data_IF_014169873156
#
_entry.id   IF_014169873156
#
_cell.length_a   1.000
_cell.length_b   1.000
_cell.length_c   1.000
_cell.angle_alpha   90.00
_cell.angle_beta   90.00
_cell.angle_gamma   90.00
#
_symmetry.space_group_name_H-M   'P 1'
#
loop_
_entity.id
_entity.type
_entity.pdbx_description
1 polymer ?
#
# COMPACT_ATOMS: atom_id res chain seq x y z
N UNK A 1 -5.79 -3.89 16.06
CA UNK A 1 -5.58 -4.86 15.08
C UNK A 1 -4.57 -4.77 14.30
N UNK A 2 -3.67 -5.48 13.53
CA UNK A 2 -2.94 -4.86 12.32
C UNK A 2 -3.08 -5.00 11.15
N UNK A 3 -3.14 -4.06 10.16
CA UNK A 3 -3.44 -3.35 8.73
C UNK A 3 -2.49 -4.36 8.23
N UNK A 4 -2.84 -4.74 6.71
CA UNK A 4 -1.33 -5.13 5.90
C UNK A 4 -0.37 -4.50 5.65
N UNK A 5 0.75 -5.49 5.57
CA UNK A 5 1.99 -4.68 5.49
C UNK A 5 2.48 -3.69 3.76
N UNK A 6 1.01 -4.30 2.89
CA UNK A 6 0.83 -3.15 1.90
C UNK A 6 0.28 -2.11 1.71
N UNK A 7 -1.19 -2.50 3.23
CA UNK A 7 -1.43 -1.27 3.25
C UNK A 7 -0.48 -0.09 3.70
N UNK A 8 0.24 -0.32 4.91
CA UNK A 8 0.48 0.27 5.49
C UNK A 8 1.87 1.11 5.19
N UNK A 9 2.51 0.29 3.78
CA UNK A 9 3.89 0.73 2.83
C UNK A 9 2.92 1.64 1.72
N UNK A 10 1.81 2.03 1.38
CA UNK A 10 1.53 2.79 0.57
C UNK A 10 1.03 3.81 1.75
N UNK A 11 0.38 3.92 2.94
CA UNK A 11 -0.20 4.89 3.52
C UNK A 11 1.50 5.67 4.12
N UNK A 12 2.38 5.21 4.33
CA UNK A 12 3.98 5.62 4.89
C UNK A 12 4.11 6.61 3.67
N UNK A 13 3.89 5.80 2.28
CA UNK A 13 4.63 6.85 0.88
C UNK A 13 3.77 7.74 0.43
N UNK A 14 2.67 7.61 0.92
CA UNK A 14 1.88 8.73 0.58
C UNK A 14 1.77 9.97 1.91
N UNK A 15 2.26 9.95 2.72
CA UNK A 15 2.45 10.57 4.14
C UNK A 15 3.88 11.69 3.44
N UNK A 16 4.92 10.63 3.28
CA UNK A 16 6.12 10.82 2.47
C UNK A 16 5.46 12.19 1.21
N UNK A 17 4.78 11.48 0.28
CA UNK A 17 4.81 12.57 -0.68
C UNK A 17 3.22 13.60 -0.96
N UNK A 18 2.92 13.61 0.36
CA UNK A 18 1.64 14.88 0.71
C UNK A 18 1.83 15.41 1.71
N UNK A 19 0.62 16.46 1.63
CA UNK A 19 0.90 17.42 2.95
C UNK A 19 -0.04 16.85 4.01
N UNK A 20 -0.52 15.19 3.46
CA UNK A 20 -1.55 15.03 4.38
C UNK A 20 -0.77 14.75 5.36
N UNK A 21 -1.76 14.45 6.85
CA UNK A 21 -0.83 13.66 7.72
C UNK A 21 -1.38 12.62 8.09
N UNK A 22 -0.81 11.42 8.90
CA UNK A 22 -1.26 9.67 9.07
C UNK A 22 -2.64 9.65 9.17
N UNK A 23 -3.52 10.39 10.14
CA UNK A 23 -4.88 10.09 10.06
C UNK A 23 -5.46 10.36 8.71
N UNK A 24 -5.63 11.36 8.06
CA UNK A 24 -5.75 11.78 6.80
C UNK A 24 -5.28 10.99 5.90
N UNK A 25 -4.03 10.51 5.60
CA UNK A 25 -3.30 9.43 4.58
C UNK A 25 -3.97 8.14 4.95
N UNK A 26 -4.39 7.23 6.14
CA UNK A 26 -5.05 6.44 6.58
C UNK A 26 -6.62 6.03 6.34
N UNK A 27 -7.20 7.16 6.50
CA UNK A 27 -8.44 7.65 6.21
C UNK A 27 -8.89 7.72 4.26
N UNK A 28 -7.85 8.39 3.79
CA UNK A 28 -7.86 8.40 1.80
C UNK A 28 -7.97 6.85 1.63
N UNK A 29 -6.72 6.31 2.08
CA UNK A 29 -6.98 4.46 1.41
C UNK A 29 -8.00 3.72 1.73
N UNK A 30 -8.55 3.78 2.94
CA UNK A 30 -9.46 3.26 3.86
C UNK A 30 -10.58 3.49 2.74
N UNK A 31 -10.96 4.55 2.39
CA UNK A 31 -12.02 4.66 1.21
C UNK A 31 -11.97 4.54 0.18
N UNK A 32 -11.04 4.10 -0.48
CA UNK A 32 -10.51 4.01 -1.59
C UNK A 32 -10.41 2.34 -1.80
N UNK A 33 -10.48 1.99 -0.55
CA UNK A 33 -10.40 0.42 -0.57
C UNK A 33 -11.91 0.21 -0.50
N UNK A 34 -12.60 0.83 0.38
CA UNK A 34 -14.10 0.45 0.65
C UNK A 34 -14.62 0.33 -0.66
N UNK A 35 -14.61 1.21 -1.84
CA UNK A 35 -15.14 1.58 -2.92
C UNK A 35 -14.50 0.33 -3.78
N UNK A 36 -13.57 -0.34 -4.03
CA UNK A 36 -12.95 -1.65 -4.45
C UNK A 36 -13.66 -2.89 -3.94
N UNK A 37 -14.25 -2.78 -2.98
CA UNK A 37 -14.70 -4.02 -1.45
C UNK A 37 -13.75 -4.50 -0.94
N UNK A 38 -12.68 -4.04 -0.61
CA UNK A 38 -11.15 -4.44 -0.19
C UNK A 38 -11.00 -4.17 1.30
N UNK A 39 -10.20 -4.54 2.16
CA UNK A 39 -10.20 -4.20 3.19
C UNK A 39 -8.91 -4.04 3.70
N UNK A 40 -8.21 -3.16 4.35
CA UNK A 40 -6.85 -2.44 5.05
C UNK A 40 -5.94 -3.88 5.67
N UNK A 41 -6.69 -4.64 6.51
CA UNK A 41 -6.24 -5.95 6.88
C UNK A 41 -5.89 -6.90 5.75
N UNK A 42 -6.24 -6.90 4.68
CA UNK A 42 -6.28 -8.28 4.05
C UNK A 42 -5.51 -7.72 2.40
N UNK A 43 -5.76 -6.66 2.40
CA UNK A 43 -5.36 -5.93 0.66
C UNK A 43 -3.83 -6.55 0.64
N UNK A 44 -3.99 -7.18 -0.86
CA UNK A 44 -2.67 -7.51 -1.55
C UNK A 44 -1.84 -6.81 -2.16
N UNK A 45 -0.56 -6.93 -2.62
CA UNK A 45 -0.24 -6.09 -3.44
C UNK A 45 -0.62 -5.90 -4.86
N UNK A 46 -0.98 -6.54 -5.88
CA UNK A 46 -2.07 -6.80 -6.95
C UNK A 46 -3.08 -6.35 -6.93
N UNK A 47 -4.32 -6.00 -5.79
CA UNK A 47 -5.13 -5.53 -5.75
C UNK A 47 -5.09 -3.71 -4.96
N UNK A 48 -4.16 -3.46 -4.17
CA UNK A 48 -3.85 -2.14 -3.98
C UNK A 48 -2.65 -1.61 -5.56
N UNK A 49 -2.57 -2.39 -6.02
CA UNK A 49 -1.93 -2.13 -7.60
C UNK A 49 -3.33 -1.22 -8.51
N UNK A 50 -4.47 -2.05 -8.71
CA UNK A 50 -5.07 -1.43 -8.84
C UNK A 50 -6.61 -0.06 -8.50
N UNK A 51 -6.01 -0.34 -7.11
CA UNK A 51 -6.56 0.71 -6.24
C UNK A 51 -5.85 2.22 -6.43
N UNK A 52 -4.50 1.88 -6.52
CA UNK A 52 -3.97 3.02 -6.95
C UNK A 52 -3.64 3.35 -7.84
N UNK A 53 -4.21 3.05 -9.18
CA UNK A 53 -4.63 3.42 -10.70
C UNK A 53 -5.63 3.91 -10.56
N UNK A 54 -6.86 3.39 -10.34
CA UNK A 54 -8.10 3.33 -10.94
C UNK A 54 -9.18 4.44 -9.61
N UNK A 55 -8.52 4.72 -8.08
CA UNK A 55 -9.67 5.26 -7.02
C UNK A 55 -8.90 5.81 -6.93
N UNK A 56 -7.97 5.98 -6.15
CA UNK A 56 -6.76 6.62 -5.19
C UNK A 56 -5.97 7.65 -6.37
N UNK A 57 -5.50 8.06 -7.09
CA UNK A 57 -5.69 9.55 -7.70
C UNK A 57 -6.92 10.06 -7.72
N UNK A 58 -8.28 10.03 -7.29
CA UNK A 58 -9.54 10.88 -7.55
C UNK A 58 -9.37 10.92 -6.19
N UNK A 59 -9.78 10.39 -5.30
CA UNK A 59 -9.49 10.12 -3.58
C UNK A 59 -8.59 11.31 -3.17
N UNK A 60 -7.21 11.47 -3.89
CA UNK A 60 -6.43 12.54 -3.48
C UNK A 60 -6.78 14.06 -4.21
N UNK A 61 -7.02 13.87 -5.57
CA UNK A 61 -7.87 15.13 -5.88
C UNK A 61 -8.49 15.85 -5.29
N UNK A 62 -9.78 14.92 -4.56
CA UNK A 62 -11.03 15.19 -4.22
C UNK A 62 -10.71 16.21 -2.64
N UNK A 63 -9.40 15.97 -2.47
CA UNK A 63 -8.71 16.37 -1.24
C UNK A 63 -7.80 16.92 -1.49
N UNK A 64 -7.45 17.81 -2.67
CA UNK A 64 -6.68 18.91 -2.91
C UNK A 64 -5.18 18.63 -2.86
N UNK A 65 -5.37 17.35 -3.45
CA UNK A 65 -3.32 16.78 -3.60
C UNK A 65 -3.50 16.91 -5.33
N UNK A 66 -2.46 17.50 -5.66
CA UNK A 66 -1.79 18.06 -6.61
C UNK A 66 -0.80 17.43 -7.57
N UNK A 67 -0.74 16.28 -8.24
CA UNK A 67 -0.27 15.23 -9.08
C UNK A 67 -0.49 13.90 -8.36
N UNK A 68 -1.93 13.57 -8.06
CA UNK A 68 -2.00 12.49 -7.01
C UNK A 68 -1.47 10.97 -8.27
N UNK A 69 -1.90 11.26 -9.77
CA UNK A 69 -1.65 10.24 -10.44
C UNK A 69 -0.20 9.69 -10.72
N UNK A 70 0.51 10.31 -10.85
CA UNK A 70 2.20 10.46 -11.11
C UNK A 70 2.91 9.94 -9.10
N UNK A 71 2.48 10.46 -8.23
CA UNK A 71 2.27 9.90 -6.86
C UNK A 71 2.05 8.42 -6.98
N UNK A 72 0.97 8.00 -7.04
CA UNK A 72 0.01 6.36 -6.99
C UNK A 72 0.99 5.93 -8.25
N UNK A 73 1.33 6.42 -9.75
CA UNK A 73 2.31 5.53 -10.65
C UNK A 73 4.00 4.92 -9.48
N UNK A 74 4.44 6.05 -8.73
CA UNK A 74 5.34 5.73 -8.45
C UNK A 74 5.38 4.75 -7.13
N UNK A 75 4.10 4.69 -6.72
CA UNK A 75 3.89 3.96 -5.49
C UNK A 75 3.53 2.45 -5.78
N UNK A 76 2.99 2.22 -7.09
CA UNK A 76 2.76 1.55 -7.49
C UNK A 76 3.86 0.87 -7.76
N UNK A 77 5.13 1.36 -8.28
CA UNK A 77 6.35 0.30 -8.90
C UNK A 77 7.09 -0.03 -7.65
N UNK A 78 6.25 0.32 -6.87
CA UNK A 78 7.45 0.34 -5.17
C UNK A 78 6.60 -0.95 -4.79
N UNK A 79 5.62 -1.27 -5.12
CA UNK A 79 4.67 -2.44 -4.28
C UNK A 79 5.58 -3.63 -4.63
N UNK A 80 6.46 -3.89 -5.95
CA UNK A 80 6.54 -5.29 -6.37
C UNK A 80 7.66 -5.51 -5.17
N UNK A 81 8.41 -5.04 -4.68
CA UNK A 81 9.20 -5.12 -3.27
C UNK A 81 8.50 -5.63 -2.25
N UNK A 82 7.15 -5.14 -2.36
CA UNK A 82 7.02 -5.35 -0.42
C UNK A 82 6.60 -6.79 -0.50
N UNK A 83 5.35 -7.09 -1.83
CA UNK A 83 5.02 -8.52 -2.27
C UNK A 83 6.68 -9.43 -2.07
N UNK A 84 7.31 -8.95 -2.34
CA UNK A 84 9.05 -10.12 -2.61
C UNK A 84 8.86 -10.76 -0.77
N UNK A 85 9.07 -9.19 -0.05
CA UNK A 85 9.76 -9.13 1.82
C UNK A 85 8.48 -10.20 1.93
N UNK A 86 7.41 -9.58 2.27
CA UNK A 86 6.15 -10.30 2.98
C UNK A 86 6.45 -11.73 2.17
N UNK A 87 6.78 -12.48 1.32
CA UNK A 87 6.81 -13.74 0.77
C UNK A 87 8.01 -14.67 1.94
N UNK A 88 8.71 -13.69 1.71
CA UNK A 88 10.06 -14.43 2.60
C UNK A 88 10.28 -14.51 4.45
N UNK A 89 9.05 -13.60 5.00
CA UNK A 89 9.33 -14.07 6.16
C UNK A 89 8.58 -14.94 6.45
N UNK A 90 7.80 -16.16 6.15
CA UNK A 90 7.57 -17.32 7.00
C UNK A 90 8.88 -18.18 7.57
N UNK A 91 8.84 -18.70 8.56
CA UNK A 91 9.63 -19.21 9.64
C UNK A 91 10.05 -20.19 8.60
N UNK A 92 9.47 -21.08 8.12
CA UNK A 92 9.97 -21.72 6.64
C UNK A 92 11.23 -21.25 5.82
N UNK A 93 11.13 -20.16 5.40
CA UNK A 93 11.78 -19.42 4.72
C UNK A 93 13.11 -19.13 5.21
N UNK A 94 12.87 -18.85 6.29
CA UNK A 94 14.05 -18.45 7.69
C UNK A 94 14.78 -19.87 7.84
N UNK A 95 14.44 -20.94 8.14
CA UNK A 95 14.81 -22.41 8.82
C UNK A 95 15.86 -22.80 7.22
N UNK A 96 14.94 -22.68 6.31
CA UNK A 96 15.92 -23.24 4.64
C UNK A 96 17.26 -22.56 4.31
N UNK A 97 17.59 -21.18 5.14
CA UNK A 97 18.62 -20.05 5.23
C UNK A 97 19.36 -20.63 5.94
N UNK A 98 19.30 -21.17 7.41
CA UNK A 98 19.95 -21.87 8.63
C UNK A 98 20.64 -23.05 8.53
N UNK A 99 19.70 -23.90 7.56
CA UNK A 99 20.14 -25.47 7.69
C UNK A 99 20.28 -25.84 6.50
N UNK A 100 20.82 -25.06 5.71
CA UNK A 100 21.93 -24.89 4.42
C UNK A 100 23.25 -24.86 4.25
N UNK A 101 24.22 -25.07 5.01
CA UNK A 101 25.77 -25.54 5.17
C UNK A 101 26.07 -26.34 4.72
#
# INVERSE_FOLDING_TARGET
MADSPVFDFVCEKLEQGTALDRLAVRGTVRIALKQAGLEARSVTAQQMGVVLERLLPNELNARGVEGGDALCARIRTGLAGVAATAQVDTPDAVFQRLGGA
#
